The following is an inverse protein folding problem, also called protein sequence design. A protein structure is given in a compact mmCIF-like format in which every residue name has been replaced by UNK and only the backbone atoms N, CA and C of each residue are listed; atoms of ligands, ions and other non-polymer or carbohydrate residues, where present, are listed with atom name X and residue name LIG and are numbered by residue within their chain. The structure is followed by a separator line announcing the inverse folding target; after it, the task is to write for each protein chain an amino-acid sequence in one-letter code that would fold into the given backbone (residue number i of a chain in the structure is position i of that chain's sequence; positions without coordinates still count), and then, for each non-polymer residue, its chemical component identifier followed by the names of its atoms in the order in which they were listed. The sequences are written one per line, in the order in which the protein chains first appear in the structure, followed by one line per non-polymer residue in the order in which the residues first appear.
data_IF_247261677645
#
_entry.id   IF_247261677645
#
_cell.length_a   1.000
_cell.length_b   1.000
_cell.length_c   1.000
_cell.angle_alpha   90.00
_cell.angle_beta   90.00
_cell.angle_gamma   90.00
#
_symmetry.space_group_name_H-M   'P 1'
#
loop_
_entity.id
_entity.type
_entity.pdbx_description
1 polymer ?
#
# COMPACT_ATOMS: atom_id res chain seq x y z
N UNK A 1 -2.37 2.81 -18.05
CA UNK A 1 -3.36 3.17 -16.58
C UNK A 1 -5.29 3.21 -16.64
N UNK A 2 -5.17 2.63 -15.29
CA UNK A 2 -6.81 2.24 -15.32
C UNK A 2 -7.34 4.05 -15.06
N UNK A 3 -8.10 3.85 -15.83
CA UNK A 3 -8.36 5.62 -16.28
C UNK A 3 -9.12 6.00 -15.15
N UNK A 4 -9.83 5.16 -13.90
CA UNK A 4 -10.86 4.88 -13.14
C UNK A 4 -9.96 4.05 -12.22
N UNK A 5 -9.97 4.52 -10.60
CA UNK A 5 -9.75 4.20 -9.81
C UNK A 5 -10.84 4.31 -8.25
N UNK A 6 -11.12 3.21 -7.73
CA UNK A 6 -11.96 3.45 -6.66
C UNK A 6 -11.60 2.81 -5.14
N UNK A 7 -11.59 3.46 -4.30
CA UNK A 7 -11.12 2.80 -2.85
C UNK A 7 -12.03 3.21 -2.09
N UNK A 8 -12.12 2.44 -0.84
CA UNK A 8 -12.77 2.11 0.35
C UNK A 8 -12.36 2.80 1.94
N UNK A 9 -12.76 4.03 2.17
CA UNK A 9 -12.01 4.61 3.22
C UNK A 9 -12.89 4.12 4.47
N UNK A 10 -12.33 3.55 5.69
CA UNK A 10 -12.84 2.44 6.70
C UNK A 10 -11.61 2.58 7.62
N UNK A 11 -12.13 2.26 8.98
CA UNK A 11 -11.60 2.19 10.04
C UNK A 11 -11.42 0.02 10.38
N UNK A 12 -9.86 0.59 10.02
CA UNK A 12 -9.47 -1.42 10.01
C UNK A 12 -8.63 -1.17 11.62
N UNK A 13 -9.36 -2.60 12.01
CA UNK A 13 -9.08 -3.04 13.38
C UNK A 13 -7.55 -3.25 13.90
N UNK A 14 -6.87 -2.72 14.87
CA UNK A 14 -5.34 -2.91 15.19
C UNK A 14 -5.01 -4.37 14.98
N UNK A 15 -5.98 -5.04 15.83
CA UNK A 15 -5.76 -7.12 16.11
C UNK A 15 -5.44 -7.65 14.84
N UNK A 16 -6.24 -7.36 13.30
CA UNK A 16 -5.44 -7.78 12.14
C UNK A 16 -4.61 -7.10 11.46
N UNK A 17 -3.96 -6.08 12.47
CA UNK A 17 -2.27 -6.01 12.04
C UNK A 17 -1.00 -6.58 12.65
N UNK A 18 -1.54 -6.99 14.10
CA UNK A 18 -1.32 -6.95 15.23
C UNK A 18 -0.91 -9.23 14.65
N UNK A 19 -2.06 -9.90 14.29
CA UNK A 19 -2.19 -11.35 14.09
C UNK A 19 -1.13 -11.74 12.58
N UNK A 20 -1.11 -10.76 12.15
CA UNK A 20 -0.67 -10.80 10.23
C UNK A 20 -1.67 -11.06 9.18
N UNK A 21 -2.87 -10.47 9.71
CA UNK A 21 -4.34 -10.54 8.64
C UNK A 21 -3.48 -9.27 7.38
N UNK A 22 -2.93 -8.45 8.46
CA UNK A 22 -2.54 -6.80 7.57
C UNK A 22 -1.27 -6.92 6.96
N UNK A 23 -0.51 -8.35 6.06
CA UNK A 23 0.55 -8.10 6.05
C UNK A 23 1.71 -6.98 5.59
N UNK A 24 3.18 -7.26 6.00
CA UNK A 24 3.58 -5.78 6.15
C UNK A 24 5.37 -6.69 5.21
N UNK A 25 5.61 -5.82 4.73
CA UNK A 25 6.68 -5.76 3.57
C UNK A 25 8.49 -5.48 4.12
N UNK A 26 8.53 -3.84 4.97
CA UNK A 26 9.10 -3.09 4.94
C UNK A 26 8.99 -3.32 7.09
N UNK A 27 10.44 -2.78 7.35
CA UNK A 27 10.68 -2.91 8.80
C UNK A 27 10.48 -1.32 9.15
N UNK A 28 9.86 -0.86 10.19
CA UNK A 28 9.66 0.68 10.29
C UNK A 28 11.10 0.73 11.26
N UNK A 29 11.39 1.92 11.07
CA UNK A 29 12.81 2.80 12.14
C UNK A 29 11.88 3.07 13.06
N UNK A 30 13.07 3.08 14.60
CA UNK A 30 12.34 3.42 15.90
C UNK A 30 11.89 4.83 15.90
N UNK A 31 12.82 5.16 15.57
CA UNK A 31 13.36 6.73 15.91
C UNK A 31 11.90 7.46 15.07
N UNK A 32 11.53 7.09 13.74
CA UNK A 32 10.41 7.87 12.41
C UNK A 32 9.38 7.15 13.07
N UNK A 33 8.92 6.18 14.05
CA UNK A 33 8.05 5.45 14.75
C UNK A 33 7.72 5.61 16.18
N UNK A 34 8.64 6.44 16.91
CA UNK A 34 8.49 7.01 18.45
C UNK A 34 7.84 8.45 17.99
N UNK A 35 8.58 8.85 17.21
CA UNK A 35 7.50 10.55 16.62
C UNK A 35 6.36 10.35 15.87
N UNK A 36 6.14 9.33 15.59
CA UNK A 36 4.76 9.00 14.66
C UNK A 36 3.47 8.80 16.03
N UNK A 37 4.34 8.29 17.15
CA UNK A 37 3.30 7.41 18.30
C UNK A 37 3.05 8.70 18.97
N UNK A 38 4.02 9.69 19.46
CA UNK A 38 4.03 10.89 19.94
C UNK A 38 2.74 12.13 19.24
N UNK A 39 2.64 11.90 18.16
CA UNK A 39 2.00 12.33 16.95
C UNK A 39 0.66 11.82 17.00
N UNK A 40 0.36 11.28 16.89
CA UNK A 40 -0.78 10.44 17.10
C UNK A 40 -1.35 10.34 18.22
N UNK A 41 -0.73 10.11 19.23
CA UNK A 41 -0.83 10.38 20.97
C UNK A 41 -1.67 11.71 21.27
N UNK A 42 -0.91 12.76 20.97
CA UNK A 42 -1.06 14.23 21.08
C UNK A 42 -2.26 14.70 20.28
N UNK A 43 -2.19 14.27 19.40
CA UNK A 43 -3.72 14.65 18.26
C UNK A 43 -4.33 13.89 18.37
N UNK A 44 -4.53 12.65 19.56
CA UNK A 44 -5.89 11.96 19.61
C UNK A 44 -6.70 11.51 18.35
N UNK A 45 -6.03 10.98 17.03
CA UNK A 45 -6.57 11.22 15.91
C UNK A 45 -5.55 10.44 14.58
N UNK A 46 -5.88 9.52 14.00
CA UNK A 46 -5.37 8.94 13.04
C UNK A 46 -5.09 10.19 12.06
N UNK A 47 -4.19 11.11 11.78
CA UNK A 47 -4.18 12.67 11.30
C UNK A 47 -3.77 12.10 9.42
N UNK A 48 -3.86 10.85 8.96
CA UNK A 48 -3.57 10.25 7.43
C UNK A 48 -3.85 9.01 6.96
N UNK A 49 -4.96 8.84 6.27
CA UNK A 49 -4.93 7.03 5.95
C UNK A 49 -3.84 6.36 5.91
N UNK A 50 -4.08 5.05 6.15
CA UNK A 50 -3.24 4.08 5.97
C UNK A 50 -3.72 3.46 4.30
N UNK A 51 -2.51 3.09 3.63
CA UNK A 51 -3.15 2.50 1.60
C UNK A 51 -2.62 1.49 2.35
N UNK A 52 -3.67 0.43 2.36
CA UNK A 52 -3.76 -1.09 2.18
C UNK A 52 -4.68 -1.21 0.54
N UNK A 53 -4.33 -2.72 0.63
CA UNK A 53 -4.21 -3.29 -1.18
C UNK A 53 -5.21 -5.01 -0.65
N UNK A 54 -6.10 -5.24 -1.29
CA UNK A 54 -6.49 -6.86 -1.46
C UNK A 54 -6.65 -7.11 -2.46
N UNK A 55 -6.87 -8.48 -2.73
CA UNK A 55 -7.19 -9.39 -3.87
C UNK A 55 -8.42 -9.01 -4.19
N UNK A 56 -8.83 -8.28 -5.59
CA UNK A 56 -10.12 -7.71 -5.93
C UNK A 56 -11.34 -9.43 -5.58
N UNK A 57 -12.58 -8.75 -5.20
CA UNK A 57 -13.86 -9.34 -4.96
C UNK A 57 -14.66 -8.77 -5.57
N UNK A 58 -15.10 -9.64 -6.45
CA UNK A 58 -16.96 -9.04 -7.41
C UNK A 58 -17.63 -8.56 -6.44
N UNK A 59 -17.81 -9.40 -5.68
CA UNK A 59 -19.16 -9.45 -4.38
C UNK A 59 -18.55 -7.52 -3.68
N UNK A 60 -17.59 -7.46 -3.60
CA UNK A 60 -17.39 -6.78 -2.86
C UNK A 60 -17.35 -5.18 -3.91
N UNK A 61 -16.89 -5.12 -4.79
CA UNK A 61 -16.88 -4.48 -6.18
C UNK A 61 -18.43 -3.89 -6.44
N UNK A 62 -19.30 -5.05 -6.93
CA UNK A 62 -20.56 -5.10 -7.14
C UNK A 62 -21.38 -3.85 -5.78
N UNK A 63 -21.18 -4.54 -4.80
CA UNK A 63 -21.96 -3.55 -3.64
C UNK A 63 -21.58 -2.17 -3.74
N UNK A 64 -20.38 -1.66 -3.70
CA UNK A 64 -19.46 -0.10 -4.22
C UNK A 64 -19.84 0.49 -5.24
N UNK A 65 -19.65 -0.03 -6.68
CA UNK A 65 -20.38 0.44 -7.71
C UNK A 65 -22.63 0.57 -7.68
N UNK A 66 -22.44 -0.39 -7.19
CA UNK A 66 -24.42 -0.21 -6.77
C UNK A 66 -24.38 0.89 -5.94
N UNK A 67 -23.83 1.57 -4.90
CA UNK A 67 -24.25 2.68 -4.06
C UNK A 67 -23.58 3.43 -4.81
N UNK A 68 -22.57 3.86 -5.78
CA UNK A 68 -22.62 5.13 -6.42
C UNK A 68 -23.32 5.27 -7.69
N UNK A 69 -24.15 4.21 -8.13
CA UNK A 69 -24.72 4.31 -9.20
C UNK A 69 -26.22 5.22 -8.51
N UNK A 70 -26.28 4.23 -7.33
CA UNK A 70 -27.79 5.34 -6.73
C UNK A 70 -27.69 6.13 -5.73
N UNK A 71 -27.06 6.85 -5.79
CA UNK A 71 -26.34 7.94 -4.31
C UNK A 71 -25.67 8.50 -5.32
N UNK A 72 -26.00 10.27 -4.93
CA UNK A 72 -25.41 11.20 -5.15
C UNK A 72 -24.07 11.55 -4.39
N UNK A 73 -22.71 11.95 -4.91
CA UNK A 73 -21.64 11.99 -4.07
C UNK A 73 -21.38 13.36 -3.48
N UNK A 74 -21.03 13.10 -1.93
CA UNK A 74 -21.00 14.24 -0.93
C UNK A 74 -19.95 15.22 -1.94
N UNK A 75 -18.86 14.78 -2.79
CA UNK A 75 -17.73 15.51 -3.19
C UNK A 75 -17.72 15.38 -4.55
N UNK A 76 -18.09 16.11 -5.70
CA UNK A 76 -17.79 15.81 -7.00
C UNK A 76 -17.13 17.21 -7.32
N UNK A 77 -15.44 17.36 -7.81
CA UNK A 77 -14.16 18.44 -7.92
C UNK A 77 -13.51 17.81 -8.68
N UNK A 78 -13.40 19.01 -9.37
CA UNK A 78 -11.92 18.45 -10.72
C UNK A 78 -10.87 19.39 -9.93
N UNK A 79 -9.36 18.47 -9.78
CA UNK A 79 -8.51 19.10 -8.88
C UNK A 79 -7.58 19.57 -10.62
N UNK A 80 -6.76 20.67 -9.48
CA UNK A 80 -5.65 21.59 -10.84
C UNK A 80 -5.09 20.57 -12.03
N UNK A 81 -4.85 19.25 -11.59
CA UNK A 81 -4.07 18.12 -12.44
C UNK A 81 -5.24 17.68 -13.74
N UNK A 82 -6.31 18.47 -13.57
CA UNK A 82 -7.63 17.62 -14.29
C UNK A 82 -7.99 16.64 -13.65
N UNK A 83 -7.67 15.86 -12.71
CA UNK A 83 -8.22 14.58 -12.21
C UNK A 83 -9.92 14.62 -11.32
N UNK A 84 -10.69 14.23 -11.96
CA UNK A 84 -12.01 14.31 -11.14
C UNK A 84 -12.08 13.31 -9.89
N UNK A 85 -12.26 14.18 -8.35
CA UNK A 85 -12.48 13.45 -7.34
C UNK A 85 -13.79 13.34 -6.75
N UNK A 86 -14.52 12.15 -6.52
CA UNK A 86 -15.81 12.05 -5.87
C UNK A 86 -15.64 10.60 -4.68
N UNK A 87 -16.65 11.65 -3.44
CA UNK A 87 -16.93 10.94 -2.58
C UNK A 87 -17.91 10.36 -2.25
N UNK A 88 -18.18 9.24 -1.57
CA UNK A 88 -19.94 9.03 -1.10
C UNK A 88 -19.80 8.59 -0.07
N UNK A 89 -20.55 8.88 0.68
CA UNK A 89 -20.83 7.83 2.22
C UNK A 89 -21.80 7.04 2.21
N UNK A 90 -21.63 5.77 2.69
CA UNK A 90 -22.05 5.15 3.12
C UNK A 90 -22.87 5.12 4.16
N UNK A 91 -24.12 5.13 4.20
CA UNK A 91 -24.52 5.32 6.01
C UNK A 91 -25.90 4.11 5.70
N UNK A 92 -25.79 3.44 5.09
CA UNK A 92 -26.93 2.44 5.39
C UNK A 92 -26.40 0.90 6.20
N UNK A 93 -26.75 0.87 7.27
CA UNK A 93 -26.31 -0.45 8.40
C UNK A 93 -26.25 -1.42 7.66
N UNK A 94 -27.45 -1.81 6.58
CA UNK A 94 -27.53 -3.43 6.26
C UNK A 94 -26.21 -3.76 4.82
N UNK A 95 -26.21 -2.24 3.94
CA UNK A 95 -25.21 -2.06 3.01
C UNK A 95 -23.40 -2.30 3.97
N UNK A 96 -23.79 -1.59 5.33
CA UNK A 96 -21.94 -1.52 6.12
C UNK A 96 -22.23 -3.08 6.61
N UNK A 97 -22.76 -3.49 6.86
CA UNK A 97 -22.59 -4.97 7.54
C UNK A 97 -22.50 -5.58 6.14
N UNK A 98 -22.94 -5.56 5.22
CA UNK A 98 -22.74 -6.83 4.11
C UNK A 98 -21.34 -6.44 3.57
N UNK A 99 -20.84 -4.72 3.52
CA UNK A 99 -19.15 -4.59 3.12
C UNK A 99 -18.47 -5.71 4.34
N UNK A 100 -18.86 -5.25 5.64
CA UNK A 100 -18.33 -6.27 6.68
C UNK A 100 -18.19 -7.71 7.01
N UNK A 101 -19.13 -8.25 6.63
CA UNK A 101 -19.38 -9.56 6.17
C UNK A 101 -18.12 -10.21 5.13
N UNK A 102 -18.50 -9.44 4.03
CA UNK A 102 -17.70 -9.70 2.65
C UNK A 102 -15.92 -9.24 2.86
N UNK A 103 -15.53 -8.33 3.66
CA UNK A 103 -14.54 -7.85 4.07
C UNK A 103 -13.83 -8.86 5.09
N UNK A 104 -14.75 -9.67 5.81
CA UNK A 104 -14.25 -10.84 6.69
C UNK A 104 -14.01 -12.06 6.12
N UNK A 105 -14.03 -12.03 4.65
CA UNK A 105 -14.29 -13.12 3.55
C UNK A 105 -12.56 -13.13 2.98
N UNK A 106 -11.70 -11.95 3.26
CA UNK A 106 -11.09 -11.42 2.26
C UNK A 106 -9.43 -12.31 3.08
N UNK A 107 -8.58 -12.83 2.93
CA UNK A 107 -7.75 -13.66 3.72
C UNK A 107 -6.98 -12.50 3.89
N UNK A 108 -6.03 -11.65 3.30
CA UNK A 108 -5.07 -10.74 3.85
C UNK A 108 -5.24 -9.86 2.88
N UNK A 109 -5.53 -8.39 3.72
CA UNK A 109 -4.69 -6.73 3.69
C UNK A 109 -3.23 -7.13 3.53
N UNK A 110 -2.65 -5.83 2.86
CA UNK A 110 -1.41 -5.79 2.26
C UNK A 110 -0.81 -4.05 2.69
N UNK A 111 -0.11 -3.63 3.36
CA UNK A 111 0.10 -2.68 3.10
C UNK A 111 0.82 -1.97 2.08
N UNK A 112 0.34 -1.14 0.98
CA UNK A 112 1.13 -0.69 0.19
C UNK A 112 2.01 0.57 0.50
N UNK A 113 1.76 1.31 1.42
CA UNK A 113 2.00 2.99 2.06
C UNK A 113 1.58 2.89 3.53
N UNK A 114 2.30 3.44 3.94
CA UNK A 114 2.26 4.51 5.86
C UNK A 114 2.55 2.81 6.64
N UNK A 115 3.59 1.90 6.57
CA UNK A 115 4.13 1.30 7.23
C UNK A 115 4.57 1.89 9.13
N UNK A 116 5.33 2.85 8.45
CA UNK A 116 5.27 4.13 9.94
C UNK A 116 4.21 4.13 10.68
N UNK A 117 3.35 4.68 9.89
CA UNK A 117 1.79 5.17 10.26
C UNK A 117 0.76 3.88 11.04
N UNK A 118 0.73 3.06 10.46
CA UNK A 118 0.07 1.51 10.78
C UNK A 118 0.90 0.80 12.08
N UNK A 119 2.18 0.88 11.88
CA UNK A 119 3.02 0.55 13.53
C UNK A 119 2.25 1.58 14.44
N UNK A 120 2.46 3.12 14.21
CA UNK A 120 2.41 4.07 15.43
C UNK A 120 0.82 3.87 15.88
N UNK A 121 0.40 3.82 15.42
CA UNK A 121 -1.41 3.54 15.36
C UNK A 121 -1.60 1.84 16.50
N UNK A 122 -1.15 1.15 16.04
CA UNK A 122 -1.09 -0.09 16.30
C UNK A 122 -0.52 0.09 18.14
N UNK A 123 0.71 1.08 18.03
CA UNK A 123 1.53 1.07 19.34
C UNK A 123 0.56 2.38 19.96
N UNK A 124 -0.13 2.85 19.65
CA UNK A 124 -1.05 3.85 20.82
C UNK A 124 -2.39 3.20 21.39
N UNK A 125 -3.12 2.20 20.29
CA UNK A 125 -3.82 1.59 20.67
C UNK A 125 -3.38 0.58 21.63
N UNK A 126 -2.55 -0.07 21.42
CA UNK A 126 -1.71 -1.13 22.47
C UNK A 126 -1.71 -0.25 24.28
N UNK A 127 -1.27 1.05 24.00
CA UNK A 127 -0.85 1.72 25.26
C UNK A 127 -1.96 1.86 25.57
N UNK A 128 -2.92 2.36 24.85
CA UNK A 128 -4.71 2.91 25.63
C UNK A 128 -5.55 1.98 26.03
N UNK A 129 -4.96 0.39 25.64
CA UNK A 129 -5.74 -1.01 25.75
C UNK A 129 -4.53 -1.10 27.46
N UNK A 130 -3.92 -1.14 27.91
CA UNK A 130 -3.21 -1.11 28.58
C UNK A 130 -3.52 0.15 30.10
N UNK A 131 -3.20 1.09 29.40
CA UNK A 131 -4.27 2.58 30.56
C UNK A 131 -5.81 1.97 30.74
N UNK A 132 -6.33 1.35 29.73
CA UNK A 132 -7.57 0.89 29.82
C UNK A 132 -8.34 -0.34 29.76
N UNK A 133 -7.60 -1.12 31.14
CA UNK A 133 -7.91 -2.46 31.15
C UNK A 133 -9.58 -2.96 30.99
N UNK A 134 -10.54 -2.45 31.15
CA UNK A 134 -11.71 -2.72 30.70
C UNK A 134 -12.50 -1.82 29.43
N UNK A 135 -11.60 -1.76 28.33
CA UNK A 135 -11.61 -1.53 27.34
C UNK A 135 -12.60 -2.75 26.47
N UNK A 136 -13.88 -2.41 26.16
CA UNK A 136 -14.77 -3.13 25.07
C UNK A 136 -14.75 -3.71 23.84
N UNK A 137 -13.82 -3.35 23.44
CA UNK A 137 -13.21 -3.42 21.46
C UNK A 137 -13.56 -2.36 20.56
N UNK A 138 -14.91 -1.79 21.17
CA UNK A 138 -15.15 -0.77 20.59
C UNK A 138 -15.03 0.98 20.66
N UNK A 139 -13.51 1.10 20.93
CA UNK A 139 -13.25 2.36 21.29
C UNK A 139 -12.35 2.53 20.08
N UNK A 140 -12.01 3.70 19.73
CA UNK A 140 -11.50 3.88 18.57
C UNK A 140 -10.20 3.59 18.54
N UNK A 141 -9.45 3.94 19.50
CA UNK A 141 -8.15 3.50 19.62
C UNK A 141 -7.63 1.94 19.15
N UNK A 142 -8.86 1.29 19.12
CA UNK A 142 -8.88 0.02 18.33
C UNK A 142 -8.77 -0.38 16.99
N UNK A 143 -8.85 0.87 16.51
CA UNK A 143 -8.59 0.85 14.79
C UNK A 143 -8.17 2.09 14.73
N UNK A 144 -7.60 2.13 12.92
CA UNK A 144 -6.58 2.99 12.17
C UNK A 144 -7.65 3.45 11.04
N UNK A 145 -7.35 4.53 10.50
CA UNK A 145 -7.84 4.97 9.10
C UNK A 145 -7.13 4.63 8.15
N UNK A 146 -7.99 3.38 7.11
CA UNK A 146 -7.59 2.95 5.68
C UNK A 146 -8.30 3.41 5.04
N UNK A 147 -7.52 3.72 3.47
CA UNK A 147 -7.81 3.61 2.26
C UNK A 147 -7.42 2.30 1.65
N UNK A 148 -8.75 1.15 1.26
CA UNK A 148 -8.87 0.09 0.85
C UNK A 148 -9.10 0.15 -0.42
N UNK A 149 -8.01 -0.59 -1.65
CA UNK A 149 -7.56 -1.01 -2.85
C UNK A 149 -8.05 -2.36 -3.04
N UNK A 150 -8.63 -2.67 -4.26
CA UNK A 150 -8.40 -3.79 -5.04
C UNK A 150 -7.44 -3.53 -5.77
N UNK A 151 -7.00 -4.92 -5.95
CA UNK A 151 -5.35 -4.87 -6.53
C UNK A 151 -5.14 -4.28 -8.25
N UNK A 152 -6.68 -4.78 -8.65
CA UNK A 152 -6.74 -4.52 -10.06
C UNK A 152 -6.93 -3.06 -10.44
N UNK A 153 -7.00 -2.45 -9.44
CA UNK A 153 -7.17 -1.19 -9.67
C UNK A 153 -5.82 -0.09 -9.39
N UNK A 154 -4.72 -1.12 -9.13
CA UNK A 154 -3.03 -0.47 -8.70
C UNK A 154 -2.11 -0.84 -9.96
N UNK A 155 -1.13 -0.24 -9.94
CA UNK A 155 0.27 -0.26 -10.87
C UNK A 155 0.80 0.13 -9.82
N UNK A 156 1.73 -1.10 -10.11
CA UNK A 156 3.39 -1.13 -9.42
C UNK A 156 3.92 -0.24 -10.19
N UNK A 157 4.99 0.76 -9.68
CA UNK A 157 5.79 1.87 -10.57
C UNK A 157 7.01 1.17 -10.30
N UNK A 158 7.69 1.57 -11.42
CA UNK A 158 9.35 1.20 -11.34
C UNK A 158 9.71 1.85 -9.85
N UNK A 159 10.56 1.22 -9.23
CA UNK A 159 11.03 2.11 -8.08
C UNK A 159 13.08 2.15 -8.95
N UNK A 160 13.03 3.05 -9.53
CA UNK A 160 14.65 3.03 -9.82
C UNK A 160 15.46 3.71 -8.67
N UNK A 161 17.05 2.91 -8.92
CA UNK A 161 17.80 3.19 -7.75
C UNK A 161 18.89 3.69 -9.01
N UNK A 162 19.83 4.74 -8.53
CA UNK A 162 20.38 5.53 -9.44
C UNK A 162 21.74 5.31 -8.23
N UNK A 163 23.01 4.76 -8.84
CA UNK A 163 24.28 4.45 -8.26
C UNK A 163 25.44 5.63 -8.43
N UNK A 164 26.18 5.94 -7.86
CA UNK A 164 27.10 7.06 -7.52
C UNK A 164 28.05 6.64 -8.25
N UNK A 165 28.95 5.65 -8.13
CA UNK A 165 29.37 5.16 -9.18
C UNK A 165 29.20 3.23 -8.88
N UNK A 166 30.71 3.12 -9.87
CA UNK A 166 30.61 1.18 -9.96
C UNK A 166 31.63 0.52 -9.05
N UNK A 167 32.27 1.52 -8.43
CA UNK A 167 32.97 1.17 -6.91
C UNK A 167 34.46 0.90 -7.62
N UNK A 168 35.08 1.64 -8.57
CA UNK A 168 36.19 1.12 -8.99
C UNK A 168 35.98 0.26 -10.03
N UNK A 169 35.19 -0.45 -10.24
CA UNK A 169 34.99 -1.43 -11.81
C UNK A 169 35.01 -0.72 -12.77
N UNK A 170 35.09 -1.35 -14.02
CA UNK A 170 34.99 -1.01 -15.48
C UNK A 170 33.82 -1.66 -15.46
N UNK A 171 33.10 -0.70 -17.01
CA UNK A 171 32.30 -1.68 -17.22
C UNK A 171 31.47 -2.53 -17.56
N UNK A 172 32.70 -3.48 -18.18
CA UNK A 172 32.92 -4.77 -18.29
C UNK A 172 32.89 -6.03 -17.04
N UNK A 173 33.76 -5.44 -16.15
CA UNK A 173 33.74 -5.88 -15.06
C UNK A 173 32.81 -5.98 -14.39
N UNK A 174 32.19 -4.99 -14.07
CA UNK A 174 30.25 -5.09 -13.50
C UNK A 174 29.73 -5.87 -14.41
N UNK A 175 29.47 -5.81 -15.55
CA UNK A 175 28.89 -6.92 -16.48
C UNK A 175 29.06 -8.55 -15.71
N UNK A 176 30.59 -8.50 -16.14
CA UNK A 176 31.21 -9.87 -15.89
C UNK A 176 30.63 -10.65 -14.48
N UNK A 177 30.94 -9.87 -13.34
CA UNK A 177 30.35 -9.80 -12.13
C UNK A 177 28.96 -10.30 -11.59
N UNK A 178 28.05 -9.22 -12.75
CA UNK A 178 26.72 -10.24 -12.87
C UNK A 178 26.04 -11.40 -12.96
N UNK A 179 27.08 -11.73 -13.87
CA UNK A 179 26.69 -12.95 -14.73
C UNK A 179 27.01 -14.23 -13.92
N UNK A 180 27.70 -13.79 -12.47
CA UNK A 180 27.55 -15.07 -11.26
C UNK A 180 25.95 -14.63 -10.77
N UNK A 181 25.33 -14.12 -10.65
CA UNK A 181 24.11 -14.18 -9.90
C UNK A 181 23.17 -14.19 -11.30
N UNK A 182 23.18 -13.95 -12.35
CA UNK A 182 22.00 -13.26 -13.45
C UNK A 182 22.65 -13.56 -14.83
N UNK A 183 21.64 -14.24 -15.42
CA UNK A 183 21.59 -13.79 -17.28
C UNK A 183 21.62 -12.30 -17.38
N UNK A 184 22.72 -12.00 -17.99
CA UNK A 184 22.45 -10.70 -18.17
C UNK A 184 22.52 -10.70 -20.31
N UNK A 185 21.31 -9.66 -20.10
CA UNK A 185 20.75 -10.01 -21.96
C UNK A 185 21.42 -8.72 -22.32
N UNK A 186 21.42 -8.32 -23.77
CA UNK A 186 21.61 -6.69 -23.64
C UNK A 186 20.64 -6.59 -24.01
N UNK A 187 20.49 -5.30 -24.28
CA UNK A 187 19.01 -4.65 -25.13
C UNK A 187 19.31 -3.41 -25.87
N UNK A 188 18.40 -3.72 -26.71
CA UNK A 188 18.86 -1.84 -27.64
C UNK A 188 18.27 -0.75 -27.20
N UNK A 189 17.84 0.47 -27.51
CA UNK A 189 18.74 1.97 -27.06
C UNK A 189 17.23 1.85 -26.19
N UNK A 190 16.29 1.26 -25.93
CA UNK A 190 14.98 1.46 -25.19
C UNK A 190 15.40 1.32 -23.51
N UNK A 191 14.24 1.63 -22.86
CA UNK A 191 14.02 1.39 -21.52
C UNK A 191 13.59 0.33 -21.35
N UNK A 192 14.40 -0.38 -20.47
CA UNK A 192 13.77 -2.21 -20.03
C UNK A 192 13.07 -1.75 -19.09
N UNK A 193 11.77 -2.40 -18.91
CA UNK A 193 10.78 -2.51 -18.07
C UNK A 193 10.81 -3.97 -17.45
N UNK A 194 11.31 -4.62 -16.08
CA UNK A 194 11.47 -5.36 -16.06
C UNK A 194 9.73 -6.44 -16.31
N UNK A 195 10.16 -7.86 -16.79
CA UNK A 195 8.79 -8.48 -17.53
C UNK A 195 7.96 -9.35 -16.37
N UNK A 196 8.93 -9.51 -14.70
CA UNK A 196 8.56 -10.38 -13.84
C UNK A 196 9.56 -10.40 -12.74
N UNK A 197 8.47 -11.17 -11.49
CA UNK A 197 9.59 -11.27 -10.48
C UNK A 197 11.35 -11.71 -10.70
N UNK A 198 12.25 -11.53 -10.28
CA UNK A 198 13.17 -11.90 -10.27
C UNK A 198 14.25 -11.01 -11.32
N UNK A 199 13.07 -10.14 -12.39
CA UNK A 199 14.46 -9.67 -13.28
C UNK A 199 14.73 -7.86 -12.80
N UNK A 200 15.32 -7.28 -13.58
CA UNK A 200 15.68 -5.95 -13.40
C UNK A 200 16.40 -5.45 -14.75
N UNK A 201 15.90 -4.13 -14.85
CA UNK A 201 16.57 -3.55 -15.74
C UNK A 201 17.84 -2.56 -15.59
N UNK A 202 19.54 -2.73 -15.95
CA UNK A 202 19.68 -1.74 -15.63
C UNK A 202 20.32 -1.09 -16.95
N UNK A 203 20.75 0.36 -17.16
CA UNK A 203 21.08 1.54 -17.34
C UNK A 203 23.18 1.62 -17.62
N UNK A 204 23.56 1.45 -18.00
CA UNK A 204 24.84 1.39 -17.82
C UNK A 204 25.72 2.12 -19.40
N UNK A 205 26.67 2.92 -19.17
CA UNK A 205 27.43 3.49 -20.54
C UNK A 205 26.60 3.49 -21.85
N UNK A 206 25.02 4.63 -21.59
CA UNK A 206 24.13 4.25 -22.93
C UNK A 206 23.66 3.26 -23.24
N UNK A 207 23.57 2.01 -22.57
CA UNK A 207 22.99 0.59 -22.86
C UNK A 207 22.13 0.36 -22.08
N UNK A 208 21.06 -0.12 -22.34
CA UNK A 208 20.36 -1.20 -21.49
C UNK A 208 20.84 -2.51 -21.37
N UNK A 209 20.27 -3.24 -20.48
CA UNK A 209 20.40 -5.09 -20.15
C UNK A 209 19.47 -5.20 -19.20
N UNK A 210 18.94 -6.03 -19.60
CA UNK A 210 17.89 -7.35 -18.75
C UNK A 210 18.50 -7.90 -17.86
N UNK A 211 18.32 -8.09 -16.40
CA UNK A 211 19.20 -9.25 -15.65
C UNK A 211 18.01 -9.86 -15.22
N UNK A 212 18.02 -11.26 -15.51
CA UNK A 212 16.96 -12.59 -14.70
C UNK A 212 17.92 -13.13 -13.84
N UNK A 213 17.22 -13.38 -12.59
CA UNK A 213 18.22 -14.15 -11.61
C UNK A 213 18.25 -15.36 -11.87
N UNK A 214 19.50 -16.48 -12.04
CA UNK A 214 19.69 -17.43 -12.16
C UNK A 214 18.81 -18.61 -10.74
N UNK A 215 18.51 -19.68 -11.16
CA UNK A 215 18.03 -20.25 -9.96
C UNK A 215 18.86 -21.09 -9.27
#
# INVERSE_FOLDING_TARGET
FPTRRSSDLVCTAIDEYLDNTIKKHELTRADKEEDRIKHVDACNANTGPIFLTYRAQDAINQVVDSWRQAHDPVYDFVAEDGITHRAWVVDDETVINGLVEKFGGVESLYIADGHHRSASAVKVGLMRREANPNYTGAEEFNYFLSVLFPDEQLYIMDYNRVVKDLNGLSVEELLTALTEKFEVTPKDSEPVTPPQKGSFGLYVDGKWYLLTVKE
#
